data_IF_917997336538
#
_entry.id   IF_917997336538
#
_cell.length_a   1.000
_cell.length_b   1.000
_cell.length_c   1.000
_cell.angle_alpha   90.00
_cell.angle_beta   90.00
_cell.angle_gamma   90.00
#
_symmetry.space_group_name_H-M   'P 1'
#
loop_
_entity.id
_entity.type
_entity.pdbx_description
1 polymer ?
#
# COMPACT_ATOMS: atom_id res chain seq x y z
N UNK A 1 30.09 38.09 -8.45
CA UNK A 1 30.94 36.96 -8.45
C UNK A 1 30.41 35.69 -8.62
N UNK A 2 30.52 35.80 -9.80
CA UNK A 2 30.56 34.62 -11.00
C UNK A 2 31.05 33.04 -10.66
N UNK A 3 30.73 32.58 -9.82
CA UNK A 3 31.09 30.88 -9.62
C UNK A 3 30.91 30.34 -11.05
N UNK A 4 31.86 30.28 -11.96
CA UNK A 4 32.25 29.51 -13.22
C UNK A 4 31.88 27.68 -12.07
N UNK A 5 31.07 27.23 -12.42
CA UNK A 5 30.52 25.35 -12.51
C UNK A 5 31.78 25.07 -13.32
N UNK A 6 32.60 24.28 -12.72
CA UNK A 6 34.06 23.28 -13.33
C UNK A 6 33.17 22.69 -14.03
N UNK A 7 33.35 22.50 -15.48
CA UNK A 7 32.72 21.09 -16.52
C UNK A 7 32.57 20.12 -15.57
N UNK A 8 34.03 19.47 -14.79
CA UNK A 8 33.98 18.20 -14.37
C UNK A 8 33.08 18.04 -13.55
N UNK A 9 32.90 18.77 -12.40
CA UNK A 9 31.64 18.68 -11.53
C UNK A 9 30.52 18.47 -11.65
N UNK A 10 30.08 19.21 -13.32
CA UNK A 10 28.88 18.90 -13.87
C UNK A 10 28.90 17.43 -14.38
N UNK A 11 29.57 16.97 -14.81
CA UNK A 11 30.20 15.60 -15.23
C UNK A 11 29.96 14.53 -14.34
N UNK A 12 30.65 14.87 -13.21
CA UNK A 12 30.48 14.02 -12.06
C UNK A 12 28.82 13.50 -11.50
N UNK A 13 28.07 14.79 -11.80
CA UNK A 13 26.48 14.96 -11.16
C UNK A 13 25.68 14.10 -12.13
N UNK A 14 25.99 14.16 -13.97
CA UNK A 14 25.57 13.19 -14.45
C UNK A 14 25.52 11.79 -14.09
N UNK A 15 26.72 11.23 -14.09
CA UNK A 15 27.32 9.82 -13.40
C UNK A 15 26.39 9.23 -12.43
N UNK A 16 25.62 9.87 -11.82
CA UNK A 16 24.45 9.21 -10.83
C UNK A 16 23.14 9.72 -11.52
N UNK A 17 23.44 10.01 -13.10
CA UNK A 17 21.86 10.19 -13.95
C UNK A 17 21.22 8.38 -14.02
N UNK A 18 20.48 8.34 -13.53
CA UNK A 18 19.10 7.18 -14.06
C UNK A 18 19.78 6.60 -14.75
N UNK A 19 20.38 4.80 -14.31
CA UNK A 19 20.73 3.83 -15.37
C UNK A 19 19.18 3.35 -15.83
N UNK A 20 18.07 4.11 -16.48
CA UNK A 20 16.92 3.76 -17.10
C UNK A 20 17.06 2.72 -18.17
N UNK A 21 18.11 2.20 -18.39
CA UNK A 21 19.22 1.78 -20.16
C UNK A 21 19.51 0.34 -18.97
N UNK A 22 19.05 0.00 -17.80
CA UNK A 22 19.68 -1.49 -17.06
C UNK A 22 19.81 -2.40 -18.02
N UNK A 23 20.51 -3.49 -18.27
CA UNK A 23 20.06 -4.56 -18.71
C UNK A 23 19.26 -5.99 -17.83
N UNK A 24 18.56 -5.08 -17.43
CA UNK A 24 16.99 -6.10 -16.32
C UNK A 24 16.19 -6.73 -17.04
N UNK A 25 16.78 -6.17 -18.50
CA UNK A 25 14.97 -6.98 -19.76
C UNK A 25 15.22 -8.47 -20.21
N UNK A 26 16.13 -8.96 -20.43
CA UNK A 26 16.23 -10.06 -20.73
C UNK A 26 17.36 -10.92 -19.82
N UNK A 27 18.09 -10.65 -19.27
CA UNK A 27 19.12 -11.53 -18.50
C UNK A 27 18.57 -12.48 -17.68
N UNK A 28 18.99 -14.15 -16.87
CA UNK A 28 18.81 -14.94 -16.13
C UNK A 28 20.37 -14.08 -15.18
N UNK A 29 20.09 -12.92 -14.22
CA UNK A 29 21.03 -12.88 -13.63
C UNK A 29 21.47 -13.61 -12.88
N UNK A 30 22.91 -14.63 -12.37
CA UNK A 30 23.00 -15.10 -11.55
C UNK A 30 23.80 -14.22 -10.50
N UNK A 31 23.00 -14.56 -8.96
CA UNK A 31 23.11 -13.97 -7.90
C UNK A 31 23.71 -14.66 -7.02
N UNK A 32 24.91 -14.16 -6.63
CA UNK A 32 25.82 -14.59 -5.90
C UNK A 32 25.05 -15.55 -4.59
N UNK A 33 25.57 -16.42 -4.18
CA UNK A 33 24.77 -17.00 -2.75
C UNK A 33 24.63 -15.97 -1.34
N UNK A 34 23.00 -15.47 -1.16
CA UNK A 34 22.74 -14.83 -0.22
C UNK A 34 23.65 -15.12 1.47
N UNK A 35 24.62 -14.44 1.97
CA UNK A 35 24.73 -14.93 3.46
C UNK A 35 24.89 -13.43 4.57
N UNK A 36 23.37 -12.76 5.22
CA UNK A 36 23.10 -12.13 6.26
C UNK A 36 24.47 -12.25 7.10
N UNK A 37 25.15 -11.38 7.44
CA UNK A 37 25.53 -10.65 8.63
C UNK A 37 24.56 -10.75 9.96
N UNK A 38 25.50 -11.66 10.99
CA UNK A 38 24.46 -11.34 12.06
C UNK A 38 24.08 -10.03 12.76
N UNK A 39 24.33 -8.48 12.33
CA UNK A 39 23.76 -7.43 12.84
C UNK A 39 22.81 -7.29 11.36
N UNK A 40 22.71 -7.79 10.09
CA UNK A 40 21.51 -7.46 9.44
C UNK A 40 20.73 -8.64 9.76
N UNK A 41 20.92 -9.42 10.38
CA UNK A 41 19.81 -10.54 10.87
C UNK A 41 19.25 -9.75 12.07
N UNK A 42 19.88 -9.35 13.08
CA UNK A 42 19.16 -8.59 14.57
C UNK A 42 18.29 -7.68 14.02
N UNK A 43 18.80 -6.95 13.18
CA UNK A 43 17.66 -5.48 12.30
C UNK A 43 16.59 -5.97 11.93
N UNK A 44 17.15 -6.98 11.26
CA UNK A 44 15.60 -7.93 10.41
C UNK A 44 14.45 -8.57 11.65
N UNK A 45 15.29 -9.21 12.68
CA UNK A 45 14.36 -9.62 13.23
C UNK A 45 13.48 -8.54 14.68
N UNK A 46 14.09 -7.31 14.92
CA UNK A 46 13.78 -6.35 15.58
C UNK A 46 12.25 -5.80 14.81
N UNK A 47 12.92 -5.23 13.42
CA UNK A 47 12.39 -4.78 12.49
C UNK A 47 10.58 -5.66 12.19
N UNK A 48 11.13 -7.06 12.70
CA UNK A 48 9.44 -7.91 12.33
C UNK A 48 9.14 -7.87 13.29
N UNK A 49 10.24 -7.97 14.44
CA UNK A 49 8.69 -7.70 15.86
C UNK A 49 8.04 -6.64 16.25
N UNK A 50 8.91 -5.41 16.08
CA UNK A 50 7.83 -4.02 15.74
C UNK A 50 6.65 -4.39 14.86
N UNK A 51 6.90 -4.84 13.75
CA UNK A 51 5.94 -4.88 12.66
C UNK A 51 4.74 -5.35 13.17
N UNK A 52 4.75 -6.77 14.18
CA UNK A 52 3.58 -7.28 14.73
C UNK A 52 3.21 -6.85 15.54
N UNK A 53 4.02 -5.72 16.45
CA UNK A 53 3.43 -5.08 17.61
C UNK A 53 2.64 -4.09 16.91
N UNK A 54 3.41 -3.48 15.79
CA UNK A 54 2.23 -2.17 15.13
C UNK A 54 1.24 -2.85 14.67
N UNK A 55 1.00 -3.99 13.98
CA UNK A 55 -0.33 -4.61 13.39
C UNK A 55 -1.15 -5.25 14.21
N UNK A 56 -1.00 -5.19 15.63
CA UNK A 56 -1.46 -5.37 17.23
C UNK A 56 -2.53 -4.67 17.19
N UNK A 57 -1.48 -3.14 17.28
CA UNK A 57 -2.13 -1.51 17.65
C UNK A 57 -2.66 -0.64 16.75
N UNK A 58 -2.90 -0.87 15.68
CA UNK A 58 -3.37 -1.11 14.47
C UNK A 58 -5.06 -1.61 14.77
N UNK A 59 -4.86 -2.86 15.21
CA UNK A 59 -5.99 -3.65 15.01
C UNK A 59 -7.22 -3.34 16.11
N UNK A 60 -6.19 -2.83 17.43
CA UNK A 60 -6.99 -2.37 18.39
C UNK A 60 -7.68 -1.17 18.59
N UNK A 61 -6.89 0.01 17.66
CA UNK A 61 -7.32 1.07 17.44
C UNK A 61 -9.06 1.01 16.07
N UNK A 62 -8.30 0.06 15.40
CA UNK A 62 -9.42 0.08 14.52
C UNK A 62 -10.98 -0.44 15.47
N UNK A 63 -10.60 -1.74 16.23
CA UNK A 63 -11.77 -2.15 17.07
C UNK A 63 -12.24 -1.22 17.79
N UNK A 64 -11.72 -0.17 18.36
CA UNK A 64 -11.82 1.19 19.54
C UNK A 64 -13.21 1.54 18.39
N UNK A 65 -12.41 2.49 16.93
CA UNK A 65 -13.63 3.28 15.92
C UNK A 65 -14.68 2.69 15.63
N UNK A 66 -14.40 1.53 15.43
CA UNK A 66 -15.78 0.54 15.06
C UNK A 66 -16.58 0.39 16.04
N UNK A 67 -16.11 0.10 17.27
CA UNK A 67 -17.41 0.20 18.70
C UNK A 67 -17.84 1.52 18.41
N UNK A 68 -16.72 2.92 18.73
CA UNK A 68 -17.38 4.49 19.62
C UNK A 68 -18.79 4.12 17.60
N UNK A 69 -18.46 3.72 16.71
CA UNK A 69 -18.88 4.11 15.86
C UNK A 69 -20.47 3.06 15.61
N UNK A 70 -20.20 1.82 16.13
CA UNK A 70 -21.52 0.89 17.00
C UNK A 70 -22.33 1.79 17.97
N UNK A 71 -22.07 2.57 18.48
CA UNK A 71 -22.90 2.85 19.83
C UNK A 71 -23.60 4.49 19.06
N UNK A 72 -23.03 5.14 18.35
CA UNK A 72 -23.30 5.99 17.70
C UNK A 72 -24.43 5.52 16.45
N UNK A 73 -24.57 4.08 15.85
CA UNK A 73 -25.95 3.72 15.34
C UNK A 73 -26.76 3.42 16.07
N UNK A 74 -26.52 2.43 17.08
CA UNK A 74 -27.29 2.37 18.27
C UNK A 74 -28.36 3.29 18.80
N UNK A 75 -27.97 4.42 18.50
CA UNK A 75 -28.31 5.70 19.76
C UNK A 75 -29.25 6.78 18.52
N UNK A 76 -28.69 6.41 17.27
CA UNK A 76 -29.34 7.42 16.13
C UNK A 76 -30.24 6.79 15.00
N UNK A 77 -30.04 5.57 14.70
CA UNK A 77 -30.39 4.57 13.58
C UNK A 77 -31.54 3.65 14.31
N UNK A 78 -32.89 3.71 13.34
CA UNK A 78 -33.68 2.68 13.33
C UNK A 78 -34.24 1.72 12.39
N UNK A 79 -35.21 0.70 12.24
CA UNK A 79 -34.89 -0.24 11.56
C UNK A 79 -35.18 -0.01 9.81
N UNK A 80 -35.92 1.29 10.28
CA UNK A 80 -36.37 1.99 8.61
C UNK A 80 -34.91 2.57 8.04
N UNK A 81 -33.90 2.60 9.06
CA UNK A 81 -32.58 3.08 8.01
C UNK A 81 -31.39 1.91 7.50
N UNK A 82 -31.69 0.61 7.54
CA UNK A 82 -31.71 -0.47 7.02
C UNK A 82 -31.85 -0.65 6.13
N UNK A 83 -31.42 -0.81 4.86
CA UNK A 83 -31.82 -1.73 3.31
C UNK A 83 -30.81 -3.07 3.47
N UNK A 84 -31.45 -3.89 2.81
CA UNK A 84 -30.97 -5.03 2.29
C UNK A 84 -29.68 -4.42 1.18
N UNK A 85 -29.30 -5.43 2.05
CA UNK A 85 -27.01 -5.27 1.28
C UNK A 85 -27.36 -6.18 -0.20
N UNK A 86 -27.78 -5.96 -1.54
CA UNK A 86 -27.85 -6.33 -2.63
C UNK A 86 -26.31 -6.61 -2.92
N UNK A 87 -24.99 -6.13 -2.42
CA UNK A 87 -23.99 -6.53 -2.78
C UNK A 87 -23.52 -7.65 -2.40
N UNK A 88 -24.50 -8.75 -2.15
CA UNK A 88 -23.97 -10.02 -1.19
C UNK A 88 -25.57 -11.23 -1.09
N UNK A 89 -25.19 -11.96 -2.31
CA UNK A 89 -26.26 -13.15 -1.74
C UNK A 89 -26.31 -14.12 -0.75
N UNK A 90 -25.28 -14.04 0.04
CA UNK A 90 -25.24 -14.93 1.35
C UNK A 90 -26.24 -14.64 2.14
N UNK A 91 -27.17 -15.04 2.60
CA UNK A 91 -28.10 -15.40 4.20
C UNK A 91 -27.25 -15.23 5.46
N UNK A 92 -26.86 -14.64 6.26
CA UNK A 92 -26.81 -14.72 7.26
C UNK A 92 -26.87 -16.46 7.94
N UNK A 93 -26.24 -16.83 9.02
CA UNK A 93 -26.46 -18.11 9.59
C UNK A 93 -27.84 -18.20 9.71
N UNK A 94 -28.48 -17.29 9.95
CA UNK A 94 -29.87 -17.30 10.70
C UNK A 94 -30.85 -16.98 9.69
N UNK A 95 -30.49 -17.30 8.42
CA UNK A 95 -31.38 -17.56 6.91
C UNK A 95 -32.44 -16.03 6.63
N UNK A 96 -31.47 -14.96 7.67
CA UNK A 96 -31.59 -13.22 7.38
C UNK A 96 -31.11 -13.18 6.27
N UNK A 97 -31.39 -12.34 5.01
CA UNK A 97 -30.30 -11.25 4.00
C UNK A 97 -29.76 -10.35 4.96
N UNK A 98 -28.87 -9.60 4.46
CA UNK A 98 -27.73 -9.15 5.48
C UNK A 98 -28.32 -7.84 5.00
N UNK A 99 -28.57 -6.59 5.83
CA UNK A 99 -28.58 -5.62 6.18
C UNK A 99 -27.42 -4.70 6.18
N UNK A 100 -27.44 -3.35 5.57
CA UNK A 100 -26.62 -1.91 5.56
C UNK A 100 -27.20 -0.97 5.74
N UNK A 101 -26.64 0.03 6.24
CA UNK A 101 -27.59 1.20 6.86
C UNK A 101 -27.24 2.03 5.43
N UNK A 102 -28.65 2.70 5.05
CA UNK A 102 -28.97 3.51 3.72
C UNK A 102 -27.84 4.80 3.59
N UNK A 103 -27.77 5.09 2.93
CA UNK A 103 -26.69 6.29 2.50
C UNK A 103 -26.84 7.21 3.54
N UNK A 104 -28.25 7.98 3.43
CA UNK A 104 -28.59 8.96 4.14
C UNK A 104 -28.53 8.74 5.82
N UNK A 105 -28.78 7.39 6.38
CA UNK A 105 -28.41 7.18 7.42
C UNK A 105 -26.74 7.61 7.88
N UNK A 106 -25.87 6.36 6.81
CA UNK A 106 -24.73 6.15 6.89
C UNK A 106 -24.32 7.86 7.64
N UNK A 107 -24.40 8.65 6.26
CA UNK A 107 -24.00 9.86 6.37
C UNK A 107 -24.15 10.81 7.92
N UNK A 108 -26.02 10.35 8.27
CA UNK A 108 -26.10 11.25 9.27
C UNK A 108 -25.46 10.49 10.53
N UNK A 109 -25.43 9.00 10.62
CA UNK A 109 -24.24 8.51 11.89
C UNK A 109 -22.70 9.55 11.73
N UNK A 110 -22.33 9.55 10.52
CA UNK A 110 -20.59 9.67 10.52
C UNK A 110 -21.09 11.62 10.86
N UNK A 111 -21.90 12.07 10.75
CA UNK A 111 -21.80 14.09 10.98
C UNK A 111 -22.32 13.79 12.34
N UNK A 112 -23.15 13.13 12.81
CA UNK A 112 -23.40 13.12 14.20
C UNK A 112 -21.85 12.48 15.10
N UNK A 113 -21.16 11.75 14.69
CA UNK A 113 -20.33 11.12 15.61
C UNK A 113 -19.03 12.35 15.48
N UNK A 114 -18.90 12.97 13.93
CA UNK A 114 -17.84 14.16 13.96
C UNK A 114 -18.42 15.31 14.93
N UNK A 115 -19.54 15.34 15.20
CA UNK A 115 -20.33 16.73 15.90
C UNK A 115 -19.64 16.15 17.59
N UNK A 116 -19.88 15.16 17.83
CA UNK A 116 -19.56 14.60 19.32
C UNK A 116 -18.18 14.39 19.88
N UNK A 117 -17.10 13.99 18.33
CA UNK A 117 -16.07 13.98 18.87
C UNK A 117 -15.49 15.63 19.28
N UNK A 118 -16.31 16.30 18.59
CA UNK A 118 -15.50 18.09 18.20
C UNK A 118 -16.00 18.65 19.96
N UNK A 119 -17.29 18.34 20.63
CA UNK A 119 -17.45 18.53 21.89
C UNK A 119 -16.72 18.16 22.95
N UNK A 120 -16.38 16.49 22.73
CA UNK A 120 -15.10 15.65 23.44
C UNK A 120 -13.98 16.83 23.83
N UNK A 121 -13.83 17.01 22.49
CA UNK A 121 -12.48 17.59 22.16
C UNK A 121 -12.33 19.29 23.12
N UNK A 122 -13.66 19.90 22.75
CA UNK A 122 -14.07 21.02 23.65
C UNK A 122 -13.87 21.10 24.92
N UNK A 123 -14.15 20.21 26.01
CA UNK A 123 -14.71 20.05 27.00
C UNK A 123 -16.23 20.03 27.21
N UNK A 124 -16.88 20.72 26.48
CA UNK A 124 -18.11 20.54 26.59
C UNK A 124 -18.90 19.92 25.70
N UNK A 125 -19.36 18.67 27.02
CA UNK A 125 -20.31 17.56 26.46
C UNK A 125 -21.76 18.00 26.95
N UNK A 126 -22.12 18.39 25.36
CA UNK A 126 -23.81 18.53 25.51
C UNK A 126 -24.29 17.29 25.25
N UNK A 127 -24.23 16.93 24.27
CA UNK A 127 -24.73 15.34 23.41
C UNK A 127 -24.74 14.50 24.13
N UNK A 128 -25.87 13.11 24.45
CA UNK A 128 -26.09 12.16 25.17
C UNK A 128 -24.85 11.04 24.25
N UNK A 129 -24.51 11.89 23.19
CA UNK A 129 -24.07 10.59 22.03
C UNK A 129 -22.24 11.18 22.54
N UNK A 130 -21.91 12.17 22.63
CA UNK A 130 -20.49 12.54 22.94
C UNK A 130 -20.22 12.25 24.73
N UNK A 131 -21.38 12.33 25.50
CA UNK A 131 -21.13 11.68 27.11
C UNK A 131 -20.98 10.15 26.98
N UNK A 132 -21.64 9.22 25.80
CA UNK A 132 -21.41 7.98 25.45
C UNK A 132 -20.31 7.82 25.16
N UNK A 133 -19.21 9.01 23.69
CA UNK A 133 -18.15 8.08 23.64
C UNK A 133 -16.87 8.56 24.22
N UNK A 134 -17.16 9.47 25.02
CA UNK A 134 -16.02 10.39 25.67
C UNK A 134 -14.50 9.52 25.74
N UNK A 135 -14.80 7.99 26.36
CA UNK A 135 -13.43 7.45 26.83
C UNK A 135 -13.15 6.89 25.22
N UNK A 136 -13.79 7.12 23.87
CA UNK A 136 -12.96 5.63 22.70
C UNK A 136 -11.90 7.40 22.25
N UNK A 137 -11.91 8.79 22.12
CA UNK A 137 -10.96 9.22 21.92
C UNK A 137 -9.71 8.86 22.65
N UNK A 138 -9.16 9.23 23.75
CA UNK A 138 -8.38 9.52 24.60
C UNK A 138 -7.10 8.02 24.04
N UNK A 139 -8.41 6.66 24.32
CA UNK A 139 -7.76 5.85 23.99
C UNK A 139 -7.62 5.66 22.57
N UNK A 140 -8.12 5.98 21.55
CA UNK A 140 -7.23 5.98 20.11
C UNK A 140 -6.07 6.68 20.30
N UNK A 141 -6.17 7.93 20.73
CA UNK A 141 -4.97 8.69 21.01
C UNK A 141 -3.96 7.90 21.83
N UNK A 142 -3.99 7.23 22.48
CA UNK A 142 -3.23 6.58 22.83
C UNK A 142 -2.23 5.59 21.82
N UNK A 143 -3.53 4.83 21.45
CA UNK A 143 -2.93 3.47 20.32
C UNK A 143 -2.14 4.49 19.23
N UNK A 144 -2.24 5.91 18.49
CA UNK A 144 -1.75 6.81 17.49
C UNK A 144 -1.03 6.87 18.18
N UNK A 145 -0.01 7.29 19.52
CA UNK A 145 1.07 7.63 19.84
C UNK A 145 1.85 6.26 19.81
N UNK A 146 1.44 5.48 20.38
CA UNK A 146 1.92 3.70 19.88
C UNK A 146 2.56 3.46 18.71
N UNK A 147 1.38 3.80 17.59
CA UNK A 147 1.97 3.79 16.39
C UNK A 147 2.85 4.52 15.68
N UNK A 148 2.75 6.00 16.12
CA UNK A 148 4.25 7.06 16.04
C UNK A 148 5.32 6.21 16.33
N UNK A 149 5.64 5.73 17.53
CA UNK A 149 6.69 5.29 18.41
C UNK A 149 7.38 4.15 17.75
N UNK A 150 6.66 3.47 17.01
CA UNK A 150 7.14 1.93 16.35
C UNK A 150 7.37 2.14 15.43
N UNK A 151 6.77 2.81 14.55
CA UNK A 151 7.06 3.47 13.08
C UNK A 151 8.27 4.33 13.41
N UNK A 152 8.46 5.23 13.83
CA UNK A 152 9.91 6.09 14.48
C UNK A 152 10.96 4.94 14.31
N UNK A 153 10.94 4.04 15.01
CA UNK A 153 11.68 3.05 15.32
C UNK A 153 12.39 1.98 13.98
N UNK A 154 10.70 1.40 13.82
CA UNK A 154 10.70 0.80 12.60
C UNK A 154 11.87 1.56 11.08
N UNK A 155 11.24 2.36 11.05
CA UNK A 155 12.52 3.26 10.18
C UNK A 155 13.48 3.88 10.66
N UNK A 156 14.05 3.47 11.71
CA UNK A 156 15.42 3.90 12.07
C UNK A 156 16.46 2.80 11.88
N UNK A 157 15.56 1.92 12.33
CA UNK A 157 15.69 0.03 11.60
C UNK A 157 16.59 0.06 10.19
N UNK A 158 15.39 0.70 9.44
CA UNK A 158 15.05 0.04 8.21
C UNK A 158 16.67 0.63 7.73
N UNK A 159 16.99 2.18 7.85
CA UNK A 159 18.20 2.63 7.65
C UNK A 159 19.83 2.35 7.45
N UNK A 160 19.90 1.11 8.24
CA UNK A 160 20.62 0.59 9.03
C UNK A 160 21.00 -0.63 7.75
N UNK A 161 20.34 -1.11 7.76
CA UNK A 161 19.71 -2.63 6.37
C UNK A 161 20.90 -1.60 4.91
N UNK A 162 21.34 -2.90 4.55
CA UNK A 162 22.59 -2.22 3.38
C UNK A 162 22.19 -1.92 1.83
N UNK A 163 20.83 -2.40 1.95
CA UNK A 163 20.14 -1.95 0.61
C UNK A 163 19.83 -0.43 0.80
N UNK A 164 19.58 0.14 1.71
CA UNK A 164 18.84 1.28 2.27
C UNK A 164 19.08 2.25 0.97
N UNK A 165 20.54 2.40 0.24
CA UNK A 165 20.92 3.98 -0.17
C UNK A 165 20.36 3.35 -1.60
N UNK A 166 19.62 2.11 -1.55
CA UNK A 166 19.21 1.85 -3.31
C UNK A 166 17.56 2.24 -3.45
N UNK A 167 17.15 2.48 -1.67
CA UNK A 167 15.74 2.00 -0.93
C UNK A 167 15.40 4.03 -1.31
N UNK A 168 16.61 4.77 -0.46
CA UNK A 168 16.48 6.08 -0.51
C UNK A 168 16.02 6.97 -1.60
N UNK A 169 16.97 6.20 -2.86
CA UNK A 169 16.91 6.41 -4.27
C UNK A 169 15.96 6.41 -4.94
N UNK A 170 14.68 5.62 -4.16
CA UNK A 170 13.51 5.29 -5.37
C UNK A 170 12.45 6.18 -4.59
N UNK A 171 12.10 7.50 -5.75
CA UNK A 171 11.52 8.35 -5.21
C UNK A 171 10.02 7.72 -5.25
N UNK A 172 9.65 8.07 -3.92
CA UNK A 172 8.09 8.01 -3.34
C UNK A 172 7.96 6.48 -2.58
N UNK A 173 9.15 5.89 -2.32
CA UNK A 173 9.59 4.76 -1.93
C UNK A 173 10.07 5.02 -0.23
N UNK A 174 8.84 5.52 0.53
CA UNK A 174 9.27 6.01 2.10
C UNK A 174 9.73 4.56 2.95
N UNK A 175 10.48 5.14 3.85
CA UNK A 175 11.35 4.32 5.38
C UNK A 175 10.21 3.86 5.54
N UNK A 176 9.18 4.08 6.07
CA UNK A 176 7.72 2.95 6.70
C UNK A 176 7.65 1.77 5.85
N UNK A 177 7.58 1.98 4.56
CA UNK A 177 7.10 1.78 3.67
C UNK A 177 7.82 0.23 3.37
N UNK A 178 9.08 0.80 3.35
CA UNK A 178 10.45 -0.29 3.33
C UNK A 178 9.93 -1.29 4.31
N UNK A 179 10.08 -0.24 5.63
CA UNK A 179 10.47 -1.08 7.06
C UNK A 179 9.13 -2.90 6.68
N UNK A 180 7.85 -2.07 6.57
CA UNK A 180 6.64 -2.91 6.60
C UNK A 180 6.63 -3.89 5.43
N UNK A 181 7.32 -3.86 4.45
CA UNK A 181 7.74 -4.55 3.15
C UNK A 181 8.86 -6.18 4.68
N UNK A 182 9.61 -5.66 4.95
CA UNK A 182 10.56 -6.06 5.70
C UNK A 182 9.83 -6.73 6.86
N UNK A 183 9.41 -6.48 7.84
CA UNK A 183 8.29 -6.66 8.84
C UNK A 183 7.38 -7.56 8.30
N UNK A 184 6.58 -7.85 7.17
CA UNK A 184 5.99 -8.66 6.85
C UNK A 184 7.26 -9.93 5.87
N UNK A 185 8.13 -9.69 5.25
CA UNK A 185 8.74 -10.88 4.46
C UNK A 185 9.76 -11.26 5.35
N UNK A 186 10.70 -10.37 6.75
CA UNK A 186 11.68 -11.04 7.36
C UNK A 186 12.70 -10.59 6.79
N UNK A 187 13.43 -11.31 5.91
CA UNK A 187 14.93 -11.37 5.18
C UNK A 187 14.47 -11.65 3.83
N UNK A 188 14.78 -10.75 3.39
CA UNK A 188 14.27 -10.63 1.90
C UNK A 188 15.46 -11.63 0.50
N UNK A 189 16.53 -11.73 0.93
CA UNK A 189 17.40 -11.99 0.34
C UNK A 189 17.22 -13.79 0.57
N UNK A 190 17.08 -14.33 1.53
CA UNK A 190 17.00 -15.82 1.60
C UNK A 190 15.39 -16.18 0.90
N UNK A 191 15.01 -15.58 0.36
CA UNK A 191 13.98 -16.13 -0.35
C UNK A 191 14.25 -16.66 -1.76
N UNK A 192 14.06 -17.93 -2.36
CA UNK A 192 14.58 -18.52 -3.29
C UNK A 192 14.49 -17.90 -4.63
N UNK A 193 13.42 -16.92 -4.80
CA UNK A 193 13.41 -16.47 -5.71
C UNK A 193 12.19 -15.43 -5.69
N UNK A 194 12.58 -14.13 -6.16
CA UNK A 194 11.38 -12.94 -6.42
C UNK A 194 10.40 -13.65 -6.28
N UNK A 195 9.65 -14.64 -7.05
CA UNK A 195 8.28 -14.96 -7.14
C UNK A 195 7.74 -15.67 -5.52
N UNK A 196 8.54 -16.02 -5.20
CA UNK A 196 8.68 -16.44 -3.21
C UNK A 196 8.17 -14.94 -2.69
N UNK A 197 8.80 -13.85 -2.96
CA UNK A 197 8.70 -13.03 -2.45
C UNK A 197 7.29 -12.27 -2.92
N UNK A 198 7.05 -12.04 -4.23
CA UNK A 198 5.30 -12.29 -4.52
C UNK A 198 4.40 -13.29 -4.01
N UNK A 199 4.50 -14.01 -4.06
CA UNK A 199 3.49 -15.16 -3.17
C UNK A 199 3.50 -14.91 -1.64
N UNK A 200 4.39 -14.42 -0.88
CA UNK A 200 4.24 -13.60 0.36
C UNK A 200 3.40 -12.53 0.53
N UNK A 201 3.31 -11.53 -0.56
CA UNK A 201 2.81 -9.99 -0.85
C UNK A 201 1.66 -10.02 -1.12
N UNK A 202 1.43 -11.21 -1.73
CA UNK A 202 -0.46 -11.34 -2.29
C UNK A 202 0.13 -11.19 -3.57
N UNK A 203 1.34 -11.39 -4.43
CA UNK A 203 1.51 -10.64 -6.25
C UNK A 203 1.54 -11.88 -6.59
N UNK A 204 1.94 -12.71 -6.41
CA UNK A 204 1.58 -14.35 -7.40
C UNK A 204 0.84 -14.11 -8.51
N UNK A 205 0.74 -15.03 -9.15
CA UNK A 205 -0.12 -15.93 -10.54
C UNK A 205 -0.03 -17.27 -10.28
N UNK A 206 -0.92 -18.06 -10.10
CA UNK A 206 -1.31 -19.16 -9.56
C UNK A 206 -2.76 -19.89 -10.34
N UNK A 207 -2.12 -20.96 -11.64
CA UNK A 207 -2.76 -21.09 -12.30
C UNK A 207 -3.67 -19.92 -13.35
N UNK A 208 -2.54 -19.20 -13.97
CA UNK A 208 -3.54 -18.47 -14.77
C UNK A 208 -3.64 -17.40 -13.89
N UNK A 209 -4.10 -17.45 -12.70
CA UNK A 209 -5.24 -16.50 -11.60
C UNK A 209 -4.39 -15.43 -10.71
N UNK A 210 -4.76 -14.18 -10.50
CA UNK A 210 -4.19 -13.68 -9.91
C UNK A 210 -4.33 -14.22 -7.83
N UNK A 211 -3.44 -13.96 -7.60
CA UNK A 211 -3.58 -14.50 -6.02
C UNK A 211 -4.51 -13.51 -5.05
N UNK A 212 -5.53 -14.54 -4.89
CA UNK A 212 -6.61 -13.92 -3.90
C UNK A 212 -7.97 -13.92 -5.13
N UNK A 213 -7.41 -14.33 -6.32
CA UNK A 213 -8.95 -14.61 -7.39
C UNK A 213 -8.93 -15.50 -7.94
N UNK A 214 -8.94 -17.25 -7.47
CA UNK A 214 -8.44 -18.60 -7.74
C UNK A 214 -9.68 -19.09 -9.23
N UNK A 215 -10.71 -18.36 -9.21
CA UNK A 215 -11.80 -18.21 -10.42
C UNK A 215 -13.07 -18.27 -9.98
N UNK A 216 -13.95 -18.37 -11.08
CA UNK A 216 -15.54 -18.23 -10.56
C UNK A 216 -15.79 -19.94 -9.86
N UNK A 217 -14.90 -21.06 -9.91
CA UNK A 217 -15.17 -22.41 -9.73
C UNK A 217 -14.24 -23.00 -8.81
N UNK A 218 -14.04 -21.87 -8.08
CA UNK A 218 -12.84 -22.40 -7.18
C UNK A 218 -13.26 -23.04 -5.92
N UNK A 219 -12.23 -24.15 -5.46
CA UNK A 219 -12.46 -25.12 -4.65
C UNK A 219 -11.88 -24.55 -3.35
N UNK A 220 -12.08 -25.19 -2.21
CA UNK A 220 -11.35 -24.70 -0.93
C UNK A 220 -9.68 -24.74 -0.94
N UNK A 221 -9.30 -26.10 -1.39
CA UNK A 221 -8.01 -26.02 -1.87
C UNK A 221 -7.52 -25.42 -2.82
N UNK A 222 -8.27 -24.86 -3.80
CA UNK A 222 -7.94 -23.66 -4.57
C UNK A 222 -7.22 -22.17 -3.50
N UNK A 223 -8.10 -21.79 -2.33
CA UNK A 223 -7.70 -20.77 -2.02
C UNK A 223 -6.79 -21.50 -0.79
N UNK A 224 -6.88 -22.41 -0.37
CA UNK A 224 -5.32 -22.72 0.35
C UNK A 224 -4.20 -22.69 -0.53
N UNK A 225 -4.40 -23.16 -1.59
CA UNK A 225 -3.13 -22.78 -2.50
C UNK A 225 -2.56 -21.38 -2.81
N UNK A 226 -3.53 -21.14 -2.80
CA UNK A 226 -3.63 -19.14 -3.04
C UNK A 226 -2.72 -18.86 -2.52
N UNK A 227 -2.83 -19.56 -0.89
CA UNK A 227 -1.76 -19.00 0.34
C UNK A 227 -2.47 -17.58 0.89
N UNK A 228 -3.62 -16.46 0.01
CA UNK A 228 -4.08 -15.00 -0.22
C UNK A 228 -4.12 -14.90 1.63
N UNK A 229 -3.59 -13.37 1.88
CA UNK A 229 -3.74 -13.43 2.67
C UNK A 229 -3.87 -11.27 2.78
N UNK A 230 -5.02 -10.89 3.20
CA UNK A 230 -5.52 -9.72 2.80
C UNK A 230 -3.92 -8.69 3.55
N UNK A 231 -3.94 -8.86 4.79
CA UNK A 231 -2.92 -7.96 5.80
C UNK A 231 -2.02 -8.05 5.01
N UNK A 232 -1.75 -9.37 4.71
CA UNK A 232 -0.17 -9.28 4.18
C UNK A 232 0.39 -8.19 2.77
N UNK A 233 -0.71 -8.55 1.49
CA UNK A 233 -1.28 -8.00 0.62
C UNK A 233 -1.56 -6.18 0.63
N UNK A 234 -2.11 -5.34 2.13
CA UNK A 234 -1.88 -4.20 2.37
C UNK A 234 -0.29 -3.66 2.09
N UNK A 235 0.32 -4.43 2.45
CA UNK A 235 1.75 -3.75 2.80
C UNK A 235 2.42 -3.31 1.57
N UNK A 236 2.54 -4.38 0.61
CA UNK A 236 2.77 -3.93 -0.70
C UNK A 236 1.99 -2.94 -1.54
N UNK A 237 0.55 -2.60 -1.51
CA UNK A 237 -0.34 -1.77 -2.03
C UNK A 237 0.08 -0.51 -1.63
N UNK A 238 0.17 -0.57 0.33
CA UNK A 238 0.38 0.89 0.47
C UNK A 238 1.98 1.10 0.11
N UNK A 239 2.50 0.52 -0.05
CA UNK A 239 3.80 0.77 -0.71
C UNK A 239 3.95 1.40 -2.07
N UNK A 240 3.08 1.17 -2.78
CA UNK A 240 3.37 1.11 -4.66
C UNK A 240 2.41 2.35 -4.77
N UNK A 241 1.78 3.27 -3.95
CA UNK A 241 0.90 4.12 -4.04
C UNK A 241 1.63 5.35 -3.98
N UNK A 242 2.65 5.51 -3.22
CA UNK A 242 3.93 6.76 -2.94
C UNK A 242 4.68 6.90 -4.09
N UNK A 243 5.14 5.55 -4.71
CA UNK A 243 5.97 5.71 -5.67
C UNK A 243 5.27 5.90 -7.01
N UNK A 244 4.39 5.86 -7.61
CA UNK A 244 3.65 6.39 -8.70
C UNK A 244 2.62 8.21 -8.41
N UNK A 245 2.99 8.53 -7.42
CA UNK A 245 2.68 9.64 -6.87
C UNK A 245 1.17 10.33 -6.14
N UNK A 246 0.55 8.69 -5.34
CA UNK A 246 -0.60 8.71 -4.67
C UNK A 246 -1.74 8.35 -5.69
N UNK A 247 -2.90 7.78 -5.20
CA UNK A 247 -4.40 7.29 -5.58
C UNK A 247 -4.76 8.11 -6.71
N UNK A 248 -3.92 8.17 -7.87
CA UNK A 248 -4.47 9.01 -9.41
C UNK A 248 -4.05 10.38 -9.37
N UNK A 249 -2.92 10.24 -8.05
CA UNK A 249 -2.75 12.31 -8.94
C UNK A 249 -1.37 12.84 -9.40
N UNK A 250 -0.94 11.55 -9.58
CA UNK A 250 0.09 11.80 -11.27
C UNK A 250 -0.35 10.68 -12.11
N UNK A 251 -0.30 11.95 -13.46
CA UNK A 251 -0.86 11.22 -14.37
C UNK A 251 0.22 11.90 -15.91
N UNK A 252 0.65 11.24 -16.46
CA UNK A 252 1.21 12.34 -17.81
C UNK A 252 0.12 13.00 -18.60
N UNK A 253 0.68 14.14 -19.01
CA UNK A 253 0.01 15.00 -20.24
C UNK A 253 -0.38 13.77 -21.12
N UNK A 254 -2.00 14.25 -21.38
CA UNK A 254 -2.92 12.95 -22.53
C UNK A 254 -1.83 13.15 -24.03
N UNK A 255 -1.17 11.91 -24.56
CA UNK A 255 -0.42 11.86 -25.57
C UNK A 255 1.01 12.23 -25.44
N UNK A 256 1.27 12.43 -24.24
CA UNK A 256 3.07 12.81 -23.62
C UNK A 256 3.75 11.29 -23.96
N UNK A 257 4.76 11.44 -24.62
CA UNK A 257 5.65 10.67 -24.92
C UNK A 257 6.72 10.62 -23.54
N UNK A 258 6.06 9.52 -22.83
CA UNK A 258 6.66 9.41 -21.02
C UNK A 258 8.07 8.88 -20.92
N UNK A 259 8.64 8.61 -22.45
CA UNK A 259 10.09 7.85 -21.94
C UNK A 259 10.72 9.12 -22.25
N UNK A 260 10.70 10.18 -23.13
CA UNK A 260 11.01 11.46 -23.49
C UNK A 260 11.38 12.62 -22.46
N UNK A 261 10.61 12.44 -21.20
CA UNK A 261 10.40 13.19 -20.16
C UNK A 261 11.40 13.00 -18.99
N UNK A 262 12.43 13.21 -18.70
CA UNK A 262 13.55 12.91 -17.92
C UNK A 262 13.28 13.38 -16.36
N UNK A 263 12.38 14.32 -16.00
CA UNK A 263 11.49 14.56 -15.06
C UNK A 263 10.82 13.73 -14.27
N UNK A 264 10.14 12.46 -14.69
CA UNK A 264 9.74 11.48 -15.38
C UNK A 264 10.21 10.16 -13.94
N UNK A 265 9.84 9.83 -12.80
CA UNK A 265 10.44 8.31 -12.39
C UNK A 265 10.54 7.34 -13.00
N UNK A 266 11.59 6.62 -13.36
CA UNK A 266 11.22 5.27 -13.74
C UNK A 266 9.82 4.32 -13.24
N UNK A 267 9.41 4.26 -12.54
CA UNK A 267 8.25 3.59 -12.16
C UNK A 267 7.01 4.20 -12.24
N UNK A 268 7.28 6.20 -12.53
CA UNK A 268 5.61 6.55 -13.04
C UNK A 268 5.89 6.37 -14.63
N UNK A 269 7.06 6.56 -15.32
CA UNK A 269 7.08 5.90 -16.94
C UNK A 269 6.62 4.17 -17.27
N UNK A 270 6.87 3.27 -16.72
CA UNK A 270 6.07 1.78 -16.32
C UNK A 270 5.04 1.79 -15.88
N UNK A 271 4.25 2.58 -15.01
CA UNK A 271 2.91 2.70 -14.80
C UNK A 271 1.92 2.99 -16.38
N UNK A 272 2.25 4.76 -16.39
CA UNK A 272 1.54 5.31 -17.74
C UNK A 272 2.45 4.34 -19.16
N UNK A 273 3.20 3.36 -19.73
CA UNK A 273 3.68 2.88 -20.40
C UNK A 273 2.24 1.65 -20.24
N UNK A 274 2.30 0.78 -19.20
CA UNK A 274 1.71 -0.72 -18.42
C UNK A 274 0.09 0.37 -18.62
N UNK A 275 -0.67 1.10 -17.78
CA UNK A 275 -1.61 1.63 -18.15
C UNK A 275 -2.17 1.92 -19.86
N UNK A 276 -1.12 2.80 -20.49
CA UNK A 276 -1.60 2.17 -22.22
C UNK A 276 -2.08 0.84 -22.91
N UNK A 277 -0.97 0.06 -22.46
CA UNK A 277 -1.21 -1.53 -22.97
C UNK A 277 -2.43 -1.94 -22.51
N UNK A 278 -2.62 -2.00 -21.00
CA UNK A 278 -4.10 -2.60 -20.11
C UNK A 278 -5.05 -2.21 -20.98
N UNK A 279 -5.04 -0.64 -21.25
CA UNK A 279 -6.05 -0.51 -21.60
C UNK A 279 -6.45 -0.92 -23.07
N UNK A 280 -5.42 -0.72 -23.84
CA UNK A 280 -5.48 -1.36 -25.39
C UNK A 280 -5.97 -2.91 -25.38
N UNK A 281 -5.41 -3.86 -24.31
CA UNK A 281 -5.94 -4.93 -24.47
C UNK A 281 -7.32 -5.52 -23.56
N UNK A 282 -8.02 -4.03 -23.34
CA UNK A 282 -8.86 -4.38 -22.69
C UNK A 282 -10.42 -3.93 -23.87
N UNK A 283 -9.57 -2.96 -24.71
CA UNK A 283 -10.69 -2.22 -25.52
C UNK A 283 -10.73 -1.20 -24.47
N UNK A 284 -10.33 -0.63 -23.37
CA UNK A 284 -10.66 0.36 -22.63
C UNK A 284 -9.67 1.94 -23.01
N UNK A 285 -10.73 3.12 -23.42
CA UNK A 285 -9.62 4.07 -24.14
C UNK A 285 -9.34 4.59 -22.99
N UNK A 286 -7.92 5.65 -23.12
CA UNK A 286 -7.21 5.90 -22.93
C UNK A 286 -8.09 7.85 -23.40
N UNK A 287 -8.42 8.29 -22.22
CA UNK A 287 -8.87 9.46 -22.23
C UNK A 287 -8.19 10.22 -21.91
N UNK A 288 -8.90 11.81 -22.54
CA UNK A 288 -8.42 12.98 -21.81
C UNK A 288 -9.08 13.36 -20.39
N UNK A 289 -8.74 13.97 -19.27
CA UNK A 289 -9.21 14.98 -18.42
C UNK A 289 -9.35 16.07 -18.49
N UNK A 290 -10.47 16.44 -17.64
CA UNK A 290 -10.42 17.84 -17.56
C UNK A 290 -9.00 18.79 -17.27
N UNK A 291 -7.83 18.34 -16.64
CA UNK A 291 -6.52 19.24 -16.49
C UNK A 291 -5.19 18.49 -17.76
N UNK A 292 -6.24 18.55 -18.59
CA UNK A 292 -5.20 17.89 -19.77
C UNK A 292 -4.51 16.09 -19.48
N UNK A 293 -4.46 15.66 -18.40
CA UNK A 293 -3.87 14.87 -18.17
C UNK A 293 -4.34 12.94 -18.56
N UNK A 294 -3.65 11.77 -19.14
CA UNK A 294 -4.35 10.94 -19.23
C UNK A 294 -5.12 10.42 -17.88
N UNK A 295 -6.10 9.93 -18.56
CA UNK A 295 -7.22 8.97 -17.33
C UNK A 295 -7.49 7.82 -17.91
N UNK A 296 -7.82 6.89 -17.08
CA UNK A 296 -7.32 5.47 -17.36
C UNK A 296 -8.81 4.65 -16.52
N UNK A 297 -9.27 3.91 -17.24
CA UNK A 297 -10.84 3.10 -16.48
C UNK A 297 -9.85 2.66 -15.40
N UNK A 298 -10.72 2.02 -14.09
CA UNK A 298 -10.09 1.45 -13.17
C UNK A 298 -9.37 -0.15 -13.31
N UNK A 299 -10.14 -0.60 -14.23
CA UNK A 299 -9.14 -1.92 -14.26
C UNK A 299 -8.01 -2.03 -14.92
N UNK A 300 -7.85 -1.38 -15.91
CA UNK A 300 -6.43 -1.20 -16.41
C UNK A 300 -5.54 -0.41 -15.42
N UNK A 301 -5.81 1.01 -15.35
CA UNK A 301 -5.08 1.48 -13.97
C UNK A 301 -4.70 0.21 -13.08
N UNK A 302 -5.58 -0.74 -12.30
CA UNK A 302 -5.41 -1.26 -11.26
C UNK A 302 -4.41 -2.42 -11.68
N UNK A 303 -4.00 -2.92 -13.09
CA UNK A 303 -3.38 -4.39 -13.50
C UNK A 303 -2.11 -3.33 -13.86
N UNK A 304 -1.70 -2.26 -14.54
CA UNK A 304 -0.68 -1.43 -14.28
C UNK A 304 -0.36 -0.97 -12.98
N UNK A 305 -0.51 -0.53 -11.87
CA UNK A 305 -0.22 -0.51 -10.75
C UNK A 305 0.40 -2.14 -10.30
N UNK A 306 -0.11 -2.97 -10.43
CA UNK A 306 0.01 -4.42 -9.69
C UNK A 306 1.37 -4.63 -10.72
N UNK A 307 1.76 -3.76 -11.66
CA UNK A 307 2.56 -4.34 -12.51
C UNK A 307 3.97 -3.85 -11.68
N UNK A 308 3.84 -2.34 -11.89
CA UNK A 308 4.86 -2.03 -11.15
C UNK A 308 5.07 -1.89 -9.80
N UNK A 309 4.48 -2.34 -9.13
CA UNK A 309 4.45 -2.69 -7.66
C UNK A 309 5.50 -4.31 -7.30
N UNK A 310 5.25 -5.16 -8.82
CA UNK A 310 5.97 -6.57 -8.80
C UNK A 310 7.35 -6.22 -9.00
N UNK A 311 7.41 -4.95 -10.29
CA UNK A 311 8.72 -4.33 -10.71
C UNK A 311 9.66 -3.65 -9.12
N UNK A 312 9.29 -2.94 -8.64
CA UNK A 312 9.43 -2.82 -7.04
C UNK A 312 10.13 -3.42 -6.43
N UNK A 313 8.92 -4.28 -6.17
CA UNK A 313 9.65 -5.73 -5.19
C UNK A 313 11.14 -6.42 -6.02
N UNK A 314 10.57 -6.98 -7.23
CA UNK A 314 11.74 -7.08 -8.53
C UNK A 314 13.34 -6.20 -8.00
N UNK A 315 13.02 -5.01 -7.77
CA UNK A 315 14.21 -4.65 -8.11
C UNK A 315 14.46 -4.68 -6.50
N UNK A 316 14.01 -4.47 -5.32
CA UNK A 316 14.23 -4.72 -4.03
C UNK A 316 14.90 -6.01 -3.83
N UNK A 317 14.31 -7.37 -4.17
CA UNK A 317 14.69 -8.11 -4.21
C UNK A 317 16.44 -8.17 -4.65
N UNK A 318 16.58 -8.03 -5.70
CA UNK A 318 18.13 -7.86 -6.30
C UNK A 318 18.88 -6.91 -5.66
N UNK A 319 18.40 -5.48 -5.61
CA UNK A 319 19.35 -4.68 -4.80
C UNK A 319 20.16 -5.88 -2.95
N UNK A 320 18.92 -5.88 -3.24
CA UNK A 320 18.99 -6.74 -1.31
C UNK A 320 19.81 -7.83 -1.19
N UNK A 321 20.09 -8.51 -2.38
CA UNK A 321 21.09 -9.69 -2.62
C UNK A 321 22.35 -9.26 -3.31
N UNK A 322 22.63 -7.95 -3.63
CA UNK A 322 23.52 -7.30 -4.52
C UNK A 322 24.55 -6.21 -3.01
N UNK A 323 23.78 -5.41 -2.06
CA UNK A 323 24.35 -5.25 -0.45
C UNK A 323 24.43 -6.28 0.15
N UNK A 324 24.61 -7.20 -0.22
CA UNK A 324 24.93 -8.24 0.99
C UNK A 324 25.93 -9.22 1.30
#
# INVERSE_FOLDING_TARGET
>A
MNVSLNPASIAAAVAIGHNSQAAWSSGHVLLAPYAPTPETEGIIDEIVALHRERQFVIKNKTKLILAAKAAARSMLCTDADFVEDSAYDKVTAFGRKRVKLSNAAEKRVDDAFKAAIAEIKAGEIVSRLAATIRHFPPAIAAFESQDAEIKKAMEKLARRLPVYDWVKGVKGFGDISFATIVGECGDIGTYKSVSAVWKRLGLAVIDGNRQGNPGKSASADDWISHGYNRQRRSVSWNARQHVIGGMGKWRPAYGADVRADLDLTYYQQVYAERARYESEKLGLPVTESATGKESYKMHAANRAHRYVEKRLVKHLYLEWRRAA
#
